data_IF_903073727974
#
_entry.id   IF_903073727974
#
_cell.length_a   1.000
_cell.length_b   1.000
_cell.length_c   1.000
_cell.angle_alpha   90.00
_cell.angle_beta   90.00
_cell.angle_gamma   90.00
#
_symmetry.space_group_name_H-M   'P 1'
#
loop_
_entity.id
_entity.type
_entity.pdbx_description
1 polymer ?
#
# COMPACT_ATOMS: atom_id res chain seq x y z
N UNK A 1 4.20 -38.24 -22.66
CA UNK A 1 3.57 -36.79 -23.68
C UNK A 1 2.26 -37.02 -23.29
N UNK A 2 1.83 -36.09 -22.43
CA UNK A 2 0.30 -36.04 -21.99
C UNK A 2 0.41 -34.43 -21.15
N UNK A 3 0.19 -33.68 -22.06
CA UNK A 3 0.26 -32.08 -22.07
C UNK A 3 -1.62 -31.76 -21.62
N UNK A 4 -1.60 -31.82 -20.27
CA UNK A 4 -2.64 -31.10 -20.21
C UNK A 4 -2.48 -29.39 -20.37
N UNK A 5 -3.55 -29.14 -21.55
CA UNK A 5 -3.37 -27.81 -21.84
C UNK A 5 -5.03 -27.46 -20.93
N UNK A 6 -4.81 -26.78 -19.73
CA UNK A 6 -5.81 -25.91 -19.11
C UNK A 6 -6.68 -24.76 -19.68
N UNK A 7 -8.21 -25.34 -20.12
CA UNK A 7 -8.36 -23.97 -20.95
C UNK A 7 -8.08 -22.69 -20.14
N UNK A 8 -7.83 -21.91 -20.14
CA UNK A 8 -8.05 -20.65 -19.90
C UNK A 8 -9.34 -19.86 -20.44
N UNK A 9 -10.45 -20.39 -19.38
CA UNK A 9 -12.26 -20.16 -19.82
C UNK A 9 -11.98 -18.28 -20.11
N UNK A 10 -11.81 -17.92 -21.31
CA UNK A 10 -12.14 -16.23 -21.45
C UNK A 10 -13.35 -15.78 -20.41
N UNK A 11 -12.89 -15.39 -19.78
CA UNK A 11 -14.15 -14.58 -18.90
C UNK A 11 -14.94 -13.46 -19.99
N UNK A 12 -15.67 -14.04 -20.73
CA UNK A 12 -16.91 -13.22 -21.11
C UNK A 12 -17.61 -12.03 -20.44
N UNK A 13 -16.66 -11.04 -19.88
CA UNK A 13 -17.27 -10.50 -19.06
C UNK A 13 -17.35 -8.87 -20.21
N UNK A 14 -18.74 -8.76 -20.33
CA UNK A 14 -18.68 -7.23 -20.81
C UNK A 14 -17.85 -6.10 -20.58
N UNK A 15 -18.27 -4.82 -21.04
CA UNK A 15 -17.51 -3.59 -21.08
C UNK A 15 -18.45 -2.61 -19.51
N UNK A 16 -17.34 -2.28 -18.70
CA UNK A 16 -17.56 -1.99 -17.84
C UNK A 16 -18.82 -0.27 -18.09
N UNK A 17 -19.89 0.22 -17.35
CA UNK A 17 -20.69 1.19 -17.96
C UNK A 17 -20.49 2.10 -17.08
N UNK A 18 -20.91 3.52 -17.43
CA UNK A 18 -21.63 4.81 -16.38
C UNK A 18 -22.46 3.98 -15.20
N UNK A 19 -23.11 3.70 -15.44
CA UNK A 19 -23.99 2.97 -14.32
C UNK A 19 -23.11 2.09 -13.21
N UNK A 20 -23.28 0.85 -14.09
CA UNK A 20 -21.83 0.03 -12.86
C UNK A 20 -20.67 0.73 -12.55
N UNK A 21 -20.17 1.67 -12.94
CA UNK A 21 -18.65 2.33 -12.34
C UNK A 21 -19.62 2.85 -10.99
N UNK A 22 -20.64 3.95 -11.15
CA UNK A 22 -21.66 4.61 -9.92
C UNK A 22 -21.56 3.50 -9.14
N UNK A 23 -22.83 2.84 -9.65
CA UNK A 23 -23.31 1.86 -8.57
C UNK A 23 -22.71 0.87 -7.48
N UNK A 24 -21.49 0.26 -8.49
CA UNK A 24 -20.31 -1.05 -8.19
C UNK A 24 -18.84 -0.43 -7.39
N UNK A 25 -19.08 0.64 -8.37
CA UNK A 25 -16.93 1.06 -8.54
C UNK A 25 -16.83 1.92 -7.03
N UNK A 26 -17.54 3.30 -6.83
CA UNK A 26 -17.77 4.46 -6.35
C UNK A 26 -18.18 3.96 -4.89
N UNK A 27 -17.74 3.08 -3.93
CA UNK A 27 -17.41 3.34 -2.72
C UNK A 27 -18.11 3.68 -1.79
N UNK A 28 -17.65 5.36 -1.51
CA UNK A 28 -18.00 5.89 -0.69
C UNK A 28 -19.33 6.88 -0.63
N UNK A 29 -20.38 6.37 0.53
CA UNK A 29 -21.71 7.14 0.56
C UNK A 29 -21.49 8.92 0.51
N UNK A 30 -20.89 9.24 1.14
CA UNK A 30 -20.61 10.36 1.05
C UNK A 30 -18.87 11.35 0.52
N UNK A 31 -18.90 11.31 -0.78
CA UNK A 31 -17.31 11.10 -1.35
C UNK A 31 -17.05 12.19 -1.03
N UNK A 32 -16.06 13.02 -1.11
CA UNK A 32 -15.02 14.31 -1.37
C UNK A 32 -15.20 14.06 -2.79
N UNK A 33 -15.69 15.29 -3.15
CA UNK A 33 -15.54 15.45 -4.15
C UNK A 33 -15.15 16.86 -4.87
N UNK A 34 -14.93 17.52 -5.58
CA UNK A 34 -14.62 18.73 -6.34
C UNK A 34 -14.08 19.10 -8.01
N UNK A 35 -14.74 20.28 -8.56
CA UNK A 35 -14.51 20.66 -9.79
C UNK A 35 -13.45 21.25 -10.05
N UNK A 36 -12.63 22.01 -8.88
CA UNK A 36 -11.42 22.32 -9.27
C UNK A 36 -10.24 22.15 -8.03
N UNK A 37 -9.63 21.32 -7.63
CA UNK A 37 -8.81 20.76 -7.00
C UNK A 37 -7.71 21.73 -6.30
N UNK A 38 -7.58 23.00 -6.95
CA UNK A 38 -7.15 24.43 -5.96
C UNK A 38 -8.17 25.34 -5.13
N UNK A 39 -9.37 24.57 -5.19
CA UNK A 39 -10.28 25.28 -4.12
C UNK A 39 -10.87 24.46 -3.07
N UNK A 40 -10.10 22.84 -2.95
CA UNK A 40 -10.21 21.86 -2.09
C UNK A 40 -11.17 21.19 -2.59
N UNK A 41 -11.52 20.34 -2.04
CA UNK A 41 -12.40 19.32 -1.74
C UNK A 41 -13.69 18.96 -0.75
N UNK A 42 -14.79 18.41 -0.77
CA UNK A 42 -15.63 18.64 0.37
C UNK A 42 -16.71 17.50 0.48
N UNK A 43 -16.71 16.61 1.52
CA UNK A 43 -17.69 15.81 1.63
C UNK A 43 -19.57 16.37 1.21
N UNK A 44 -19.80 15.45 0.03
CA UNK A 44 -21.39 15.98 -0.17
C UNK A 44 -22.41 14.32 -0.30
N UNK A 45 -23.47 14.80 -0.85
CA UNK A 45 -24.11 13.39 -0.85
C UNK A 45 -23.52 12.78 -2.48
N UNK A 46 -23.86 11.17 -2.69
CA UNK A 46 -23.34 10.13 -4.01
C UNK A 46 -23.66 11.27 -5.08
N UNK A 47 -24.95 11.99 -5.26
CA UNK A 47 -25.72 12.23 -6.69
C UNK A 47 -24.92 13.33 -7.02
N UNK A 48 -24.76 14.27 -6.03
CA UNK A 48 -24.13 15.86 -6.02
C UNK A 48 -22.36 15.14 -6.84
N UNK A 49 -21.89 14.41 -5.65
CA UNK A 49 -20.76 13.89 -6.36
C UNK A 49 -20.44 13.63 -7.23
N UNK A 50 -21.39 12.47 -7.99
CA UNK A 50 -21.12 11.94 -9.28
C UNK A 50 -21.56 13.15 -10.61
N UNK A 51 -22.28 13.68 -10.30
CA UNK A 51 -22.08 15.42 -10.90
C UNK A 51 -20.80 16.23 -10.60
N UNK A 52 -19.69 15.49 -10.45
CA UNK A 52 -18.45 16.96 -10.11
C UNK A 52 -17.23 16.15 -11.08
N UNK A 53 -15.97 16.67 -11.66
CA UNK A 53 -15.28 16.60 -12.03
C UNK A 53 -14.64 15.43 -11.69
N UNK A 54 -14.42 16.01 -10.13
CA UNK A 54 -12.85 14.85 -9.42
C UNK A 54 -13.86 14.25 -8.51
N UNK A 55 -14.18 12.83 -7.67
CA UNK A 55 -14.42 12.34 -6.45
C UNK A 55 -13.36 10.92 -5.80
N UNK A 56 -13.50 11.15 -4.71
CA UNK A 56 -13.20 10.14 -4.02
C UNK A 56 -13.28 8.45 -3.95
N UNK A 57 -12.75 7.94 -4.94
CA UNK A 57 -13.17 6.61 -5.47
C UNK A 57 -13.11 5.32 -3.87
N UNK A 58 -12.54 5.20 -3.11
CA UNK A 58 -12.43 4.75 -1.87
C UNK A 58 -12.34 5.41 -0.88
N UNK A 59 -13.71 4.93 -0.18
CA UNK A 59 -13.61 5.77 1.39
C UNK A 59 -12.12 5.37 2.00
N UNK A 60 -12.32 6.27 3.03
CA UNK A 60 -11.02 6.78 3.50
C UNK A 60 -10.56 5.44 4.34
N UNK A 61 -11.60 4.24 5.09
CA UNK A 61 -11.37 3.27 5.57
C UNK A 61 -11.04 1.90 4.84
N UNK A 62 -11.14 2.09 3.29
CA UNK A 62 -11.13 0.68 2.50
C UNK A 62 -10.79 1.22 1.60
N UNK A 63 -9.71 0.58 0.56
CA UNK A 63 -8.98 0.45 -0.55
C UNK A 63 -10.13 -0.44 -1.26
N UNK A 64 -10.84 -0.02 -1.99
CA UNK A 64 -11.93 -0.67 -3.22
C UNK A 64 -11.62 -0.48 -4.82
N UNK A 65 -10.65 0.51 -5.00
CA UNK A 65 -9.86 0.73 -6.39
C UNK A 65 -8.59 1.13 -6.09
N UNK A 66 -7.60 0.49 -7.28
CA UNK A 66 -6.16 0.96 -7.41
C UNK A 66 -6.45 1.87 -8.61
N UNK A 67 -5.68 3.21 -8.07
CA UNK A 67 -6.55 4.53 -9.57
C UNK A 67 -4.81 4.79 -9.21
N UNK A 68 -4.28 5.01 -10.67
CA UNK A 68 -2.80 5.77 -10.86
C UNK A 68 -2.95 6.85 -11.99
N UNK A 69 -2.69 7.81 -11.16
CA UNK A 69 -1.97 8.88 -11.92
C UNK A 69 -1.41 8.57 -13.33
N UNK A 70 -1.60 8.93 -14.85
CA UNK A 70 -1.16 9.26 -15.68
C UNK A 70 -0.57 10.27 -16.48
N UNK A 71 0.36 11.13 -16.36
CA UNK A 71 0.88 11.83 -17.34
C UNK A 71 1.35 12.33 -18.43
N UNK A 72 0.79 11.47 -19.22
CA UNK A 72 1.24 11.17 -20.51
C UNK A 72 0.29 11.13 -21.72
N UNK A 73 0.37 12.12 -22.69
CA UNK A 73 -0.98 12.28 -23.62
C UNK A 73 -1.52 11.17 -24.19
N UNK A 74 -0.52 10.01 -24.51
CA UNK A 74 -1.32 9.18 -24.68
C UNK A 74 -1.17 7.71 -24.01
N UNK A 75 -1.66 8.24 -22.58
CA UNK A 75 -1.70 7.63 -21.20
C UNK A 75 -3.21 6.01 -21.70
N UNK A 76 -4.45 7.09 -22.14
CA UNK A 76 -4.55 5.75 -22.75
C UNK A 76 -4.69 4.71 -23.58
N UNK A 77 -4.16 4.90 -24.61
CA UNK A 77 -3.41 3.98 -25.64
C UNK A 77 -2.05 3.05 -24.49
N UNK A 78 -1.08 3.34 -23.99
CA UNK A 78 -0.73 2.73 -23.48
C UNK A 78 -1.51 1.59 -21.85
N UNK A 79 -2.29 2.45 -21.69
CA UNK A 79 -3.07 1.28 -20.78
C UNK A 79 -4.28 0.30 -21.38
N UNK A 80 -3.93 0.52 -22.71
CA UNK A 80 -4.41 -0.95 -23.53
C UNK A 80 -3.99 -1.51 -24.83
N UNK A 81 -2.85 -0.71 -24.32
CA UNK A 81 -1.73 -1.19 -25.98
C UNK A 81 -1.47 -2.53 -25.53
N UNK A 82 -1.20 -3.63 -26.66
CA UNK A 82 -0.54 -5.04 -26.49
C UNK A 82 0.71 -5.34 -27.03
N UNK A 83 1.84 -6.38 -26.48
CA UNK A 83 1.30 -6.54 -25.75
C UNK A 83 1.81 -5.79 -24.29
N UNK A 84 0.41 -5.91 -23.09
CA UNK A 84 0.95 -5.09 -21.75
C UNK A 84 1.81 -6.36 -20.84
N UNK A 85 2.47 -5.91 -19.82
CA UNK A 85 3.13 -6.15 -18.73
C UNK A 85 1.68 -6.02 -17.74
N UNK A 86 0.76 -5.21 -17.66
CA UNK A 86 0.02 -5.06 -16.40
C UNK A 86 -1.34 -5.47 -16.88
N UNK A 87 -2.32 -6.58 -16.56
CA UNK A 87 -3.94 -6.09 -16.47
C UNK A 87 -4.50 -5.16 -17.29
N UNK A 88 -5.56 -5.26 -18.23
CA UNK A 88 -6.20 -4.35 -18.46
C UNK A 88 -6.91 -3.75 -17.16
N UNK A 89 -7.23 -2.28 -17.47
CA UNK A 89 -7.93 -1.34 -16.37
C UNK A 89 -9.30 -1.66 -16.78
N UNK A 90 -9.86 -1.72 -15.92
CA UNK A 90 -11.39 -1.22 -15.40
C UNK A 90 -11.81 -0.45 -16.03
N UNK A 91 -11.00 1.00 -16.23
CA UNK A 91 -11.75 2.56 -16.81
C UNK A 91 -10.03 3.11 -16.90
N UNK A 92 -10.02 3.66 -17.73
CA UNK A 92 -9.16 5.12 -18.44
C UNK A 92 -10.32 6.29 -18.46
N UNK A 93 -10.04 7.18 -17.59
CA UNK A 93 -10.53 8.90 -17.69
C UNK A 93 -9.40 9.67 -17.93
N UNK A 94 -9.59 10.25 -19.09
CA UNK A 94 -8.67 11.25 -19.41
C UNK A 94 -9.04 12.46 -19.87
N UNK A 95 -8.17 13.56 -20.15
CA UNK A 95 -8.92 14.97 -19.68
C UNK A 95 -8.36 14.92 -21.73
N UNK A 96 -8.65 16.28 -22.19
CA UNK A 96 -7.86 16.45 -23.70
C UNK A 96 -6.83 17.12 -23.29
N UNK A 97 -6.02 17.04 -22.24
CA UNK A 97 -4.25 17.79 -22.43
C UNK A 97 -3.60 16.37 -21.86
N UNK A 98 -4.34 15.11 -22.04
CA UNK A 98 -3.73 13.62 -22.12
C UNK A 98 -3.45 13.35 -20.82
N UNK A 99 -3.60 13.80 -19.34
CA UNK A 99 -3.37 13.20 -18.35
C UNK A 99 -4.78 12.64 -18.33
N UNK A 100 -3.83 11.21 -17.76
CA UNK A 100 -5.57 10.04 -17.36
C UNK A 100 -5.39 9.60 -16.11
N UNK A 101 -6.20 9.01 -15.57
CA UNK A 101 -6.48 8.22 -14.16
C UNK A 101 -7.08 6.96 -14.77
N UNK A 102 -6.32 5.64 -14.21
CA UNK A 102 -6.26 4.58 -14.70
C UNK A 102 -6.62 3.51 -13.76
N UNK A 103 -7.88 3.18 -13.91
CA UNK A 103 -8.73 2.22 -11.96
C UNK A 103 -8.80 0.84 -12.45
N UNK A 104 -8.34 -0.19 -11.60
CA UNK A 104 -9.00 -1.24 -11.60
C UNK A 104 -9.71 -1.54 -10.31
N UNK A 105 -10.86 -2.08 -10.19
CA UNK A 105 -11.77 -2.09 -9.44
C UNK A 105 -11.37 -3.53 -9.10
N UNK A 106 -11.65 -3.63 -7.40
CA UNK A 106 -11.14 -4.77 -6.89
C UNK A 106 -12.78 -5.66 -5.88
N UNK A 107 -14.34 -4.79 -6.81
CA UNK A 107 -15.16 -6.06 -6.16
C UNK A 107 -15.51 -6.18 -4.74
N UNK A 108 -15.62 -6.67 -4.36
CA UNK A 108 -15.94 -7.16 -2.60
C UNK A 108 -14.74 -7.48 -1.99
N UNK A 109 -13.52 -7.45 -2.62
CA UNK A 109 -12.48 -7.83 -1.67
C UNK A 109 -11.28 -6.66 -1.50
N UNK A 110 -12.41 -5.84 -0.93
CA UNK A 110 -11.54 -4.80 -0.60
C UNK A 110 -10.34 -4.61 0.42
N UNK A 111 -9.53 -3.76 0.61
CA UNK A 111 -8.21 -3.74 1.57
C UNK A 111 -8.82 -2.80 2.82
N UNK A 112 -8.70 -3.44 3.82
CA UNK A 112 -9.32 -2.44 5.49
C UNK A 112 -7.67 -1.92 5.12
N UNK A 113 -7.96 -0.43 5.51
CA UNK A 113 -6.86 0.50 5.84
C UNK A 113 -6.51 1.44 7.19
N UNK A 114 -7.79 1.13 7.76
CA UNK A 114 -7.89 1.64 9.31
C UNK A 114 -6.82 0.49 10.21
N UNK A 115 -6.61 0.99 12.05
CA UNK A 115 -5.38 0.16 12.90
C UNK A 115 -5.76 -1.13 13.26
N UNK A 116 -7.64 -1.60 12.29
CA UNK A 116 -7.75 -2.83 12.80
C UNK A 116 -7.48 -3.80 11.78
N UNK A 117 -6.84 -3.22 10.72
CA UNK A 117 -6.43 -3.94 9.51
C UNK A 117 -5.14 -5.13 9.18
N UNK A 118 -5.59 -6.17 8.60
CA UNK A 118 -4.69 -7.11 8.95
C UNK A 118 -3.71 -6.58 7.66
N UNK A 119 -2.28 -6.14 8.02
CA UNK A 119 -0.76 -5.84 7.47
C UNK A 119 -0.37 -6.62 6.88
N UNK A 120 -0.91 -7.76 6.26
CA UNK A 120 -0.81 -8.60 4.98
C UNK A 120 -0.93 -7.77 3.33
N UNK A 121 -2.25 -7.83 3.39
CA UNK A 121 -3.20 -7.67 2.36
C UNK A 121 -2.78 -6.12 1.61
N UNK A 122 -2.98 -5.41 2.99
CA UNK A 122 -2.24 -3.47 2.81
C UNK A 122 -1.12 -3.64 2.63
N UNK A 123 0.02 -3.99 2.41
CA UNK A 123 1.24 -4.25 1.89
C UNK A 123 1.19 -5.22 0.64
N UNK A 124 0.30 -5.81 0.69
CA UNK A 124 0.29 -6.65 -0.75
C UNK A 124 -0.51 -5.48 -1.86
N UNK A 125 -1.33 -4.89 -1.30
CA UNK A 125 -1.83 -3.91 -2.37
C UNK A 125 -1.31 -2.87 -2.69
N UNK A 126 -0.19 -2.09 -1.57
CA UNK A 126 0.58 -1.21 -2.18
C UNK A 126 2.10 -1.96 -3.34
N UNK A 127 2.12 -3.26 -2.74
CA UNK A 127 2.95 -4.06 -3.82
C UNK A 127 2.16 -4.09 -4.95
N UNK A 128 1.23 -4.19 -5.10
CA UNK A 128 0.64 -4.29 -6.25
C UNK A 128 0.47 -2.74 -7.21
N UNK A 129 0.10 -1.90 -5.95
CA UNK A 129 -0.08 -0.47 -6.78
C UNK A 129 1.26 -0.19 -7.50
N UNK A 130 2.46 -0.60 -6.75
CA UNK A 130 4.14 -0.20 -7.26
C UNK A 130 4.10 -0.59 -8.74
N UNK A 131 3.50 -2.00 -8.58
CA UNK A 131 3.68 -2.40 -9.92
C UNK A 131 3.24 -2.09 -11.08
N UNK A 132 1.83 -1.68 -10.91
CA UNK A 132 0.89 -1.25 -12.06
C UNK A 132 1.51 0.08 -12.22
N UNK A 133 1.60 0.99 -11.55
CA UNK A 133 2.37 2.30 -11.44
C UNK A 133 3.66 2.50 -12.37
N UNK A 134 4.76 1.12 -12.20
CA UNK A 134 5.70 0.95 -12.93
C UNK A 134 5.42 0.78 -14.81
N UNK A 135 4.01 -0.44 -14.66
CA UNK A 135 4.05 -0.87 -15.40
C UNK A 135 3.06 0.45 -16.73
N UNK A 136 2.48 1.26 -16.08
CA UNK A 136 1.54 2.37 -16.82
C UNK A 136 2.76 4.06 -17.13
N UNK A 137 3.60 3.68 -16.51
CA UNK A 137 4.75 4.84 -16.27
C UNK A 137 3.95 6.31 -15.66
N UNK A 138 3.26 5.80 -13.97
CA UNK A 138 2.40 6.61 -13.80
C UNK A 138 3.18 7.43 -12.48
N UNK A 139 2.68 8.76 -11.91
CA UNK A 139 3.30 9.32 -11.00
C UNK A 139 3.02 8.84 -9.60
N UNK A 140 4.24 8.97 -9.10
CA UNK A 140 4.38 8.66 -7.82
C UNK A 140 4.12 9.29 -6.51
N UNK A 141 4.40 10.75 -6.96
CA UNK A 141 3.97 11.79 -6.57
C UNK A 141 2.59 12.34 -6.04
N UNK A 142 1.45 11.09 -6.56
CA UNK A 142 0.06 10.83 -6.75
C UNK A 142 -0.34 10.44 -5.43
N UNK A 143 -1.33 11.22 -4.73
CA UNK A 143 -1.36 10.93 -3.11
C UNK A 143 -3.03 9.47 -3.24
N UNK A 144 -3.39 9.54 -4.76
CA UNK A 144 -5.29 8.34 -4.61
C UNK A 144 -5.75 8.20 -3.74
N UNK A 145 -6.37 9.74 -3.73
CA UNK A 145 -7.77 10.18 -3.11
C UNK A 145 -8.63 10.28 -4.12
N UNK A 146 -8.34 11.14 -4.66
CA UNK A 146 -9.59 11.55 -5.70
C UNK A 146 -9.28 10.83 -7.61
N UNK A 147 -10.36 9.90 -8.29
CA UNK A 147 -10.23 10.13 -9.15
C UNK A 147 -10.93 11.38 -10.44
N UNK A 148 -10.02 11.40 -11.38
CA UNK A 148 -11.09 11.82 -12.34
C UNK A 148 -12.50 10.78 -12.47
N UNK A 149 -13.31 11.64 -12.49
CA UNK A 149 -14.98 10.70 -12.14
C UNK A 149 -14.98 10.43 -13.86
N UNK A 150 -15.45 8.85 -14.07
CA UNK A 150 -15.45 8.53 -15.17
C UNK A 150 -16.52 8.65 -16.36
N UNK A 151 -17.42 9.32 -15.12
CA UNK A 151 -18.82 9.48 -15.81
C UNK A 151 -18.92 10.98 -16.09
N UNK A 152 -18.27 11.67 -15.97
CA UNK A 152 -18.35 13.21 -16.33
C UNK A 152 -17.87 13.76 -17.85
N UNK A 153 -18.71 14.57 -17.69
CA UNK A 153 -18.75 14.68 -19.76
C UNK A 153 -17.22 15.42 -20.27
N UNK A 154 -16.38 16.50 -19.17
CA UNK A 154 -15.59 16.52 -19.35
C UNK A 154 -14.24 16.28 -19.47
N UNK A 155 -14.47 14.46 -19.01
CA UNK A 155 -13.47 13.64 -19.54
C UNK A 155 -13.79 12.46 -20.57
N UNK A 156 -13.00 12.17 -21.49
CA UNK A 156 -12.62 11.04 -22.29
C UNK A 156 -12.37 9.88 -21.27
N UNK A 157 -13.80 9.38 -21.58
CA UNK A 157 -13.42 7.78 -20.69
C UNK A 157 -13.56 6.80 -21.74
N UNK A 158 -12.40 5.57 -21.05
CA UNK A 158 -12.87 4.25 -21.70
C UNK A 158 -12.84 3.60 -20.94
N UNK A 159 -13.92 2.84 -21.15
CA UNK A 159 -14.01 1.54 -20.62
C UNK A 159 -13.35 0.23 -21.05
N UNK A 160 -12.68 -0.41 -19.80
CA UNK A 160 -12.16 -1.89 -20.02
C UNK A 160 -13.38 -3.12 -19.60
N UNK A 161 -12.46 -3.92 -19.01
CA UNK A 161 -13.88 -5.34 -18.71
C UNK A 161 -14.75 -4.87 -17.15
N UNK A 162 -15.61 -5.16 -17.31
CA UNK A 162 -16.87 -5.08 -16.41
C UNK A 162 -16.50 -5.82 -15.03
N UNK A 163 -15.87 -6.61 -15.08
CA UNK A 163 -15.24 -7.96 -14.05
C UNK A 163 -14.58 -7.25 -13.01
N UNK A 164 -14.72 -7.04 -11.95
CA UNK A 164 -13.66 -6.78 -10.68
C UNK A 164 -12.39 -8.12 -10.58
N UNK A 165 -11.25 -7.41 -9.73
CA UNK A 165 -10.10 -7.74 -9.65
C UNK A 165 -10.20 -8.10 -8.50
N UNK A 166 -9.39 -9.44 -8.32
CA UNK A 166 -8.41 -9.94 -6.92
C UNK A 166 -7.14 -9.25 -6.87
N UNK A 167 -6.90 -8.86 -5.49
CA UNK A 167 -5.12 -7.92 -5.26
C UNK A 167 -4.23 -9.11 -6.59
N UNK A 168 -4.36 -10.00 -6.22
CA UNK A 168 -3.19 -11.43 -7.05
C UNK A 168 -3.71 -11.32 -8.12
N UNK A 169 -4.48 -11.11 -9.22
CA UNK A 169 -4.51 -10.51 -10.58
C UNK A 169 -4.22 -9.33 -11.18
N UNK A 170 -3.93 -8.31 -9.96
CA UNK A 170 -3.33 -6.94 -10.08
C UNK A 170 -1.65 -7.23 -10.41
N UNK A 171 -1.32 -8.29 -10.13
CA UNK A 171 -0.26 -8.42 -10.31
C UNK A 171 0.68 -8.54 -11.50
N UNK A 172 1.88 -7.85 -11.61
CA UNK A 172 2.73 -7.42 -12.84
C UNK A 172 3.79 -8.13 -12.65
N UNK A 173 4.82 -8.06 -13.54
CA UNK A 173 5.97 -8.30 -13.51
C UNK A 173 6.66 -7.28 -13.23
N UNK A 174 6.64 -5.76 -12.11
CA UNK A 174 6.93 -4.99 -11.68
C UNK A 174 6.97 -5.06 -10.76
N UNK A 175 5.98 -5.97 -10.13
CA UNK A 175 5.10 -5.80 -8.61
C UNK A 175 6.31 -6.64 -7.44
N UNK A 176 7.45 -5.60 -6.98
CA UNK A 176 8.10 -6.10 -6.05
C UNK A 176 7.71 -6.81 -5.21
N UNK A 177 8.57 -8.04 -4.66
CA UNK A 177 8.99 -8.75 -3.81
C UNK A 177 8.48 -8.58 -2.58
N UNK A 178 9.02 -7.58 -2.01
CA UNK A 178 9.28 -6.54 -0.90
C UNK A 178 9.22 -5.06 -1.07
N UNK A 179 8.70 -4.46 -0.02
CA UNK A 179 8.50 -2.64 -0.23
C UNK A 179 10.09 -2.02 0.47
N UNK A 180 10.56 -1.26 -0.11
CA UNK A 180 11.90 -0.71 0.57
C UNK A 180 11.49 -0.25 2.09
N UNK A 181 11.89 -0.38 3.05
CA UNK A 181 11.73 -0.62 4.41
C UNK A 181 12.82 1.18 4.94
N UNK A 182 13.28 1.47 4.17
CA UNK A 182 13.89 2.83 4.69
C UNK A 182 12.29 3.82 4.12
N UNK A 183 12.63 5.24 4.57
CA UNK A 183 11.66 6.14 3.76
C UNK A 183 11.84 6.78 2.75
N UNK A 184 12.97 7.28 2.73
CA UNK A 184 13.86 7.59 1.31
C UNK A 184 13.43 7.46 0.21
N UNK A 185 13.20 6.00 0.17
CA UNK A 185 12.75 4.92 -0.86
C UNK A 185 11.21 4.79 -0.95
N UNK A 186 10.61 5.44 -0.08
CA UNK A 186 9.47 4.93 -0.13
C UNK A 186 8.07 6.50 -0.84
N UNK A 187 7.09 5.50 -2.07
CA UNK A 187 6.65 6.47 -2.49
C UNK A 187 4.59 5.71 -2.40
N UNK A 188 4.25 6.68 -3.10
CA UNK A 188 2.65 6.28 -3.19
C UNK A 188 2.44 5.92 -1.55
N UNK A 189 0.90 5.07 -1.71
CA UNK A 189 0.86 4.21 -0.32
C UNK A 189 1.64 3.98 0.48
N UNK A 190 2.88 3.33 0.09
CA UNK A 190 3.60 2.83 0.97
C UNK A 190 4.38 3.75 1.94
N UNK A 191 4.52 5.35 1.83
CA UNK A 191 4.72 6.16 2.64
C UNK A 191 4.38 6.01 3.64
N UNK A 192 2.57 5.58 4.16
CA UNK A 192 1.70 5.24 5.60
C UNK A 192 2.78 4.19 5.77
N UNK A 193 2.46 3.19 5.10
CA UNK A 193 2.83 1.90 5.82
C UNK A 193 4.60 1.47 5.92
N UNK A 194 5.38 2.50 5.89
CA UNK A 194 6.47 2.67 6.27
C UNK A 194 6.50 3.69 6.99
N UNK A 195 6.36 4.96 7.11
CA UNK A 195 6.30 5.59 8.69
C UNK A 195 5.33 4.64 9.70
N UNK A 196 4.49 4.17 9.59
CA UNK A 196 3.51 3.43 10.57
C UNK A 196 4.71 2.28 11.01
N UNK A 197 5.56 1.74 10.18
CA UNK A 197 5.95 0.61 10.88
C UNK A 197 7.33 1.22 11.07
N UNK A 198 7.90 1.87 10.67
CA UNK A 198 9.16 2.75 11.61
C UNK A 198 9.03 3.11 12.79
N UNK A 199 7.63 4.40 12.43
CA UNK A 199 7.42 4.55 14.35
C UNK A 199 7.09 3.38 14.94
N UNK A 200 6.03 2.63 14.73
CA UNK A 200 5.83 2.00 15.65
C UNK A 200 6.54 0.45 16.34
N UNK A 201 8.20 0.63 15.65
CA UNK A 201 9.20 -0.52 16.00
C UNK A 201 9.75 0.26 16.93
N UNK A 202 9.95 1.76 17.14
CA UNK A 202 10.40 2.91 17.67
C UNK A 202 9.87 2.81 19.10
N UNK A 203 8.50 3.42 18.60
CA UNK A 203 7.63 3.79 20.09
C UNK A 203 7.43 2.48 20.82
N UNK A 204 7.60 1.24 20.65
CA UNK A 204 7.23 -0.05 21.35
C UNK A 204 8.25 0.08 22.47
N UNK A 205 9.71 -0.34 22.62
CA UNK A 205 10.50 0.01 23.39
C UNK A 205 10.66 1.28 24.40
N UNK A 206 10.39 2.62 23.92
CA UNK A 206 10.13 3.65 24.41
C UNK A 206 9.07 3.47 25.45
N UNK A 207 7.68 3.30 25.62
CA UNK A 207 6.68 2.87 26.47
C UNK A 207 6.92 2.55 27.84
N UNK A 208 8.31 1.86 27.87
CA UNK A 208 8.89 1.24 29.11
C UNK A 208 9.34 2.45 30.19
N UNK A 209 10.28 3.71 29.23
CA UNK A 209 10.40 4.78 30.28
C UNK A 209 9.30 6.16 30.22
N UNK A 210 8.23 5.92 29.26
CA UNK A 210 7.03 7.14 29.63
C UNK A 210 5.91 6.13 29.86
N UNK A 211 5.42 5.36 30.41
CA UNK A 211 4.75 4.45 31.25
C UNK A 211 3.87 5.09 32.73
N UNK A 212 5.12 5.74 33.44
CA UNK A 212 3.85 6.57 34.20
C UNK A 212 4.27 7.90 33.94
N UNK A 213 3.95 8.92 32.81
CA UNK A 213 4.16 10.17 32.17
C UNK A 213 1.95 10.18 32.02
N UNK A 214 2.03 10.97 31.17
CA UNK A 214 0.81 11.50 31.08
C UNK A 214 0.60 10.59 29.48
N UNK A 215 -0.90 10.30 29.19
CA UNK A 215 -1.11 10.09 28.03
C UNK A 215 -1.03 11.19 26.49
N UNK A 216 -0.82 12.24 27.25
CA UNK A 216 -0.74 13.61 25.96
C UNK A 216 0.89 13.52 25.98
N UNK A 217 1.60 13.45 27.02
CA UNK A 217 3.07 13.53 26.83
C UNK A 217 3.55 12.59 25.64
N UNK A 218 2.80 11.13 25.77
CA UNK A 218 3.47 10.17 24.64
C UNK A 218 2.89 10.74 23.49
N UNK A 219 1.48 10.87 23.37
CA UNK A 219 0.84 10.87 22.05
C UNK A 219 1.56 12.21 21.29
N UNK A 220 2.30 13.26 22.33
CA UNK A 220 3.45 14.09 21.21
C UNK A 220 4.78 13.97 21.03
N UNK A 221 4.79 12.68 22.07
CA UNK A 221 6.22 11.95 21.55
C UNK A 221 6.22 11.19 20.74
N UNK A 222 4.90 10.56 20.14
CA UNK A 222 4.97 9.80 19.30
C UNK A 222 4.43 10.55 17.80
N UNK A 223 3.77 11.54 18.34
CA UNK A 223 3.73 12.48 17.09
C UNK A 223 4.82 12.84 16.36
N UNK A 224 5.92 13.48 17.04
CA UNK A 224 7.30 14.20 17.26
C UNK A 224 8.57 13.20 16.07
N UNK A 225 8.02 12.02 16.72
CA UNK A 225 9.14 10.71 15.81
C UNK A 225 8.35 10.49 14.72
N UNK A 226 6.81 10.36 14.77
CA UNK A 226 6.51 10.58 13.08
C UNK A 226 5.94 11.33 12.37
N UNK A 227 6.58 12.79 13.05
CA UNK A 227 6.84 14.18 12.09
C UNK A 227 8.50 13.91 11.26
N UNK A 228 9.38 13.50 12.44
CA UNK A 228 10.72 13.20 11.63
C UNK A 228 10.79 12.33 10.72
N UNK A 229 9.87 11.43 10.78
CA UNK A 229 10.01 10.19 9.83
C UNK A 229 9.59 10.45 8.63
N UNK A 230 8.45 11.24 8.63
CA UNK A 230 7.76 12.02 7.19
C UNK A 230 9.35 12.94 6.77
N UNK A 231 10.09 13.70 7.40
CA UNK A 231 10.78 14.64 6.80
C UNK A 231 12.11 13.64 5.60
N UNK A 232 12.07 12.24 6.33
CA UNK A 232 12.89 11.26 5.59
C UNK A 232 12.42 11.07 3.95
N UNK A 233 10.57 11.27 3.84
CA UNK A 233 10.61 11.14 2.88
C UNK A 233 10.49 12.21 1.40
N UNK A 234 11.04 11.86 -0.01
CA UNK A 234 11.72 12.49 -1.06
C UNK A 234 10.51 13.30 -0.83
N UNK A 235 8.85 13.32 -0.62
CA UNK A 235 7.80 13.79 -0.76
C UNK A 235 6.74 13.71 0.23
N UNK A 236 7.10 14.46 1.73
CA UNK A 236 6.33 14.21 2.53
C UNK A 236 4.82 14.22 2.88
N UNK A 237 4.23 13.21 3.37
CA UNK A 237 3.26 12.92 3.65
C UNK A 237 1.91 14.46 3.99
N UNK A 238 0.80 14.90 3.73
CA UNK A 238 0.33 16.15 4.96
C UNK A 238 0.06 15.65 6.05
N UNK A 239 0.34 16.37 7.09
CA UNK A 239 0.27 16.75 7.96
C UNK A 239 -0.55 15.94 9.28
N UNK A 240 -2.35 16.09 8.34
CA UNK A 240 -3.02 15.31 9.03
C UNK A 240 -2.81 13.72 8.88
N UNK A 241 -2.44 13.32 8.14
CA UNK A 241 -1.76 11.31 7.66
C UNK A 241 -0.70 11.33 8.72
N UNK A 242 0.18 12.39 8.77
CA UNK A 242 1.25 12.15 10.22
C UNK A 242 0.38 11.96 11.43
N UNK A 243 -0.67 12.80 11.71
CA UNK A 243 -1.55 12.75 13.15
C UNK A 243 -2.12 11.72 12.65
N UNK A 244 -2.77 11.61 12.20
CA UNK A 244 -3.58 9.87 11.71
C UNK A 244 -3.51 8.62 12.27
N UNK A 245 -1.31 8.76 11.52
CA UNK A 245 -0.74 7.68 11.97
C UNK A 245 -0.18 7.38 13.03
N UNK A 246 0.48 8.82 13.84
CA UNK A 246 0.74 9.09 15.23
C UNK A 246 -0.36 8.35 15.92
N UNK A 247 -1.63 8.59 15.81
CA UNK A 247 -2.59 8.50 16.95
C UNK A 247 -2.70 7.16 16.76
N UNK A 248 -2.77 6.61 15.53
CA UNK A 248 -3.27 5.21 15.76
C UNK A 248 -2.29 4.28 16.83
N UNK A 249 -1.21 4.74 16.27
CA UNK A 249 0.24 3.79 17.33
C UNK A 249 0.07 4.18 18.51
N UNK A 250 -0.25 5.62 19.01
CA UNK A 250 0.34 5.90 20.43
C UNK A 250 -1.18 5.18 20.94
N UNK A 251 -2.47 5.54 20.30
CA UNK A 251 -3.57 5.10 21.61
C UNK A 251 -3.72 3.47 21.45
N UNK A 252 -2.73 2.48 20.12
CA UNK A 252 -2.70 1.35 20.14
C UNK A 252 -1.65 1.06 21.18
N UNK A 253 -0.60 1.78 21.31
CA UNK A 253 0.60 1.33 22.52
C UNK A 253 -0.57 1.45 24.12
N UNK A 254 -0.82 2.59 23.54
CA UNK A 254 -1.28 3.14 25.77
C UNK A 254 -2.44 1.85 26.00
N UNK A 255 -3.35 1.47 25.14
CA UNK A 255 -4.13 0.50 25.28
C UNK A 255 -4.35 -0.78 25.51
N UNK A 256 -3.19 -1.03 25.33
CA UNK A 256 -2.83 -2.72 25.01
C UNK A 256 -1.30 -2.90 25.44
N UNK A 257 -0.46 -2.13 25.86
CA UNK A 257 0.60 -2.17 27.09
C UNK A 257 0.27 -2.03 28.28
N UNK A 258 0.37 -3.15 28.97
CA UNK A 258 0.84 -2.93 30.71
C UNK A 258 2.27 -3.46 30.86
N UNK A 259 2.92 -3.59 32.09
CA UNK A 259 4.25 -3.97 33.01
C UNK A 259 4.48 -5.34 32.55
N UNK A 260 3.31 -6.21 33.00
CA UNK A 260 3.07 -7.40 32.40
C UNK A 260 3.14 -8.25 30.73
N UNK A 261 2.25 -7.35 30.20
CA UNK A 261 2.21 -7.75 28.52
C UNK A 261 3.67 -7.20 28.22
N UNK A 262 4.40 -6.64 28.72
CA UNK A 262 5.81 -5.78 28.23
C UNK A 262 6.56 -6.33 28.47
N UNK A 263 7.00 -7.40 29.53
CA UNK A 263 7.72 -7.96 29.74
C UNK A 263 7.80 -8.75 29.84
N UNK A 264 6.61 -10.09 29.12
CA UNK A 264 6.15 -11.22 29.04
C UNK A 264 6.83 -11.16 27.53
N UNK A 265 6.39 -10.14 26.60
CA UNK A 265 6.77 -9.85 25.35
C UNK A 265 8.66 -9.89 25.64
N UNK A 266 8.87 -9.27 26.15
CA UNK A 266 10.29 -8.89 26.31
C UNK A 266 10.72 -10.59 26.71
N UNK A 267 10.28 -11.01 27.55
CA UNK A 267 11.04 -12.21 27.75
C UNK A 267 11.03 -13.34 26.50
N UNK A 268 9.39 -13.17 25.73
CA UNK A 268 9.77 -14.13 24.57
C UNK A 268 10.19 -13.74 23.45
N UNK A 269 10.66 -12.63 22.88
CA UNK A 269 11.63 -12.12 22.36
C UNK A 269 13.14 -12.63 22.26
N UNK A 270 13.84 -12.24 24.13
CA UNK A 270 14.74 -12.79 24.27
C UNK A 270 14.96 -14.62 24.32
N UNK A 271 13.79 -15.08 24.36
CA UNK A 271 14.34 -16.68 24.42
C UNK A 271 14.33 -17.00 22.37
N UNK A 272 13.70 -16.34 21.87
CA UNK A 272 13.56 -16.32 20.07
C UNK A 272 15.07 -15.97 19.75
N UNK A 273 15.43 -14.25 20.27
CA UNK A 273 17.20 -14.35 20.24
C UNK A 273 17.81 -15.27 20.74
N UNK A 274 18.06 -15.61 21.93
CA UNK A 274 18.73 -16.71 22.49
C UNK A 274 18.86 -17.98 21.34
N UNK A 275 17.84 -18.80 21.21
CA UNK A 275 17.48 -19.61 20.33
C UNK A 275 18.21 -19.43 18.66
N UNK A 276 17.87 -18.33 18.17
CA UNK A 276 18.46 -17.74 16.63
C UNK A 276 20.04 -17.71 17.18
N UNK A 277 20.36 -17.19 18.27
CA UNK A 277 21.97 -17.24 18.30
C UNK A 277 22.30 -18.72 18.68
N UNK A 278 21.96 -19.26 19.09
CA UNK A 278 22.00 -20.59 19.34
C UNK A 278 22.64 -21.30 17.94
N UNK A 279 21.53 -21.90 17.25
CA UNK A 279 21.64 -22.30 15.83
C UNK A 279 23.04 -21.80 14.97
N UNK A 280 23.10 -20.14 14.83
CA UNK A 280 23.81 -19.81 14.39
C UNK A 280 25.41 -19.59 15.50
N UNK A 281 25.69 -20.33 16.32
CA UNK A 281 26.48 -20.56 17.15
C UNK A 281 26.76 -22.00 16.66
N UNK A 282 25.59 -23.21 16.38
CA UNK A 282 26.06 -24.44 15.80
C UNK A 282 26.57 -24.35 14.72
N UNK A 283 26.11 -23.57 13.74
CA UNK A 283 26.32 -23.25 12.21
C UNK A 283 27.52 -23.18 12.20
N UNK A 284 28.02 -21.69 13.10
CA UNK A 284 29.46 -21.41 12.92
C UNK A 284 30.48 -22.17 13.61
N UNK A 285 30.52 -22.96 15.19
CA UNK A 285 30.80 -24.13 15.32
C UNK A 285 31.18 -25.57 13.98
N UNK A 286 30.26 -25.79 13.49
CA UNK A 286 30.13 -26.96 12.56
C UNK A 286 31.09 -26.29 11.23
N UNK A 287 31.13 -25.13 10.60
CA UNK A 287 31.62 -24.76 10.33
C UNK A 287 33.53 -24.33 9.90
N UNK A 288 33.68 -24.17 11.22
CA UNK A 288 35.20 -24.13 11.85
C UNK A 288 35.48 -25.61 11.97
N UNK A 289 34.81 -26.67 12.30
CA UNK A 289 35.42 -28.06 12.44
C UNK A 289 35.66 -28.59 10.90
N UNK A 290 35.11 -27.99 9.64
CA UNK A 290 34.69 -28.46 8.59
C UNK A 290 36.33 -27.56 7.91
N UNK A 291 36.13 -26.55 8.63
CA UNK A 291 37.66 -25.64 7.97
C UNK A 291 38.99 -26.11 8.74
N UNK A 292 39.06 -26.52 10.16
CA UNK A 292 40.32 -27.25 10.60
C UNK A 292 40.38 -28.68 10.00
N UNK A 293 38.89 -29.53 9.96
CA UNK A 293 39.32 -30.68 9.30
C UNK A 293 40.59 -30.57 7.69
N UNK A 294 39.84 -29.75 7.02
CA UNK A 294 40.41 -29.34 5.48
C UNK A 294 41.81 -29.08 5.59
N UNK A 295 42.23 -28.22 6.83
CA UNK A 295 43.41 -28.00 6.87
C UNK A 295 44.53 -28.93 7.51
N UNK A 296 43.82 -29.82 8.45
CA UNK A 296 45.06 -31.04 8.77
C UNK A 296 45.08 -32.23 7.83
N UNK A 297 44.15 -32.45 6.60
CA UNK A 297 43.97 -32.97 5.21
C UNK A 297 45.03 -32.45 4.30
N UNK A 298 45.41 -31.18 4.61
CA UNK A 298 46.10 -30.46 3.50
C UNK A 298 47.42 -30.60 4.23
N UNK A 299 47.48 -30.59 5.03
CA UNK A 299 48.99 -30.77 6.16
C UNK A 299 49.47 -32.23 5.93
N UNK A 300 48.09 -33.26 6.27
CA UNK A 300 48.60 -34.78 5.85
C UNK A 300 49.38 -35.17 4.23
N UNK A 301 48.94 -34.59 3.61
CA UNK A 301 49.87 -34.22 1.94
C UNK A 301 50.96 -33.99 1.90
N UNK A 302 51.78 -33.28 2.19
CA UNK A 302 52.85 -32.84 2.50
C UNK A 302 53.84 -33.88 3.03
#
# INVERSE_FOLDING_TARGET
MGGHSCPMKSATGGVLSDRQWADAVLLPHRPFATNNLQRGQYRMSRDDALAMRYVEHSPHALLGSIVIDCDHVDAAMRAFEQPSDHPAPNWVAQSPSGRAHIGWWLGPNHVCRTDSARLTPLRYAHRIETGLKISVGGDFAYGGQLTKNPIHPDWETIYGPATPYTLRQLATIHTPRQMPRRPDRAVGLGRNVTMFDATRRWAYPQWWQHRNGTGRDWDHLVLQHCHAVNTEFTTPLPFTEVRATAQSISKWIWRNFTEEQYRARQAHLGQKGGKATTLAKQEAVRNNARKYDEHTMREAII
#
